data_IF_041247972793
#
_entry.id   IF_041247972793
#
_cell.length_a   1.000
_cell.length_b   1.000
_cell.length_c   1.000
_cell.angle_alpha   90.00
_cell.angle_beta   90.00
_cell.angle_gamma   90.00
#
_symmetry.space_group_name_H-M   'P 1'
#
loop_
_entity.id
_entity.type
_entity.pdbx_description
1 polymer ?
#
# COMPACT_ATOMS: atom_id res chain seq x y z
N UNK A 1 -25.56 8.09 -39.56
CA UNK A 1 -23.90 6.80 -39.54
C UNK A 1 -22.85 7.97 -39.34
N UNK A 2 -21.78 7.72 -38.73
CA UNK A 2 -20.74 8.92 -38.89
C UNK A 2 -19.39 8.18 -40.09
N UNK A 3 -19.43 8.69 -40.81
CA UNK A 3 -18.16 8.20 -41.46
C UNK A 3 -17.07 8.11 -40.97
N UNK A 4 -16.35 6.73 -41.44
CA UNK A 4 -15.19 6.19 -40.58
C UNK A 4 -14.08 6.01 -41.70
N UNK A 5 -12.64 6.44 -41.57
CA UNK A 5 -11.63 6.63 -41.93
C UNK A 5 -10.70 5.35 -41.32
N UNK A 6 -9.43 4.66 -42.65
CA UNK A 6 -8.76 3.96 -41.73
C UNK A 6 -6.96 4.56 -41.92
N UNK A 7 -6.61 4.80 -40.64
CA UNK A 7 -5.42 5.15 -41.18
C UNK A 7 -4.78 4.60 -40.30
N UNK A 8 -3.06 4.14 -40.55
CA UNK A 8 -2.07 3.28 -39.90
C UNK A 8 -2.72 1.82 -39.79
N UNK A 9 -3.98 1.12 -39.84
CA UNK A 9 -4.62 0.32 -39.15
C UNK A 9 -5.26 0.09 -38.45
N UNK A 10 -5.62 1.61 -37.65
CA UNK A 10 -6.58 1.95 -37.01
C UNK A 10 -7.58 2.58 -37.71
N UNK A 11 -8.80 2.28 -37.32
CA UNK A 11 -10.61 2.68 -37.40
C UNK A 11 -10.74 4.04 -36.60
N UNK A 12 -10.90 5.27 -37.80
CA UNK A 12 -11.36 6.62 -37.01
C UNK A 12 -12.77 7.06 -37.63
N UNK A 13 -13.66 7.51 -36.67
CA UNK A 13 -14.62 8.38 -36.92
C UNK A 13 -14.76 9.46 -37.37
N UNK A 14 -15.58 10.50 -37.99
CA UNK A 14 -15.41 11.74 -38.40
C UNK A 14 -16.36 12.03 -36.94
N UNK A 15 -15.75 13.00 -35.84
CA UNK A 15 -16.76 13.52 -34.76
C UNK A 15 -16.11 15.19 -34.52
N UNK A 16 -17.50 16.21 -34.29
CA UNK A 16 -17.63 17.42 -34.21
C UNK A 16 -16.80 17.85 -32.83
N UNK A 17 -15.39 18.47 -32.66
CA UNK A 17 -15.12 18.61 -32.16
C UNK A 17 -13.64 19.70 -32.47
N UNK A 18 -13.12 19.75 -31.02
CA UNK A 18 -12.19 21.70 -31.80
C UNK A 18 -10.35 20.10 -31.74
N UNK A 19 -9.89 20.53 -32.81
CA UNK A 19 -8.18 19.52 -32.51
C UNK A 19 -7.78 19.81 -31.64
N UNK A 20 -6.85 19.02 -31.05
CA UNK A 20 -5.53 19.43 -30.35
C UNK A 20 -4.09 19.44 -31.54
N UNK A 21 -3.02 19.67 -31.18
CA UNK A 21 -1.81 19.00 -31.36
C UNK A 21 -1.85 17.94 -31.52
N UNK A 22 -1.48 17.17 -32.33
CA UNK A 22 -1.48 15.74 -32.51
C UNK A 22 -2.48 14.99 -33.13
N UNK A 23 -3.32 15.02 -33.15
CA UNK A 23 -4.78 15.25 -33.47
C UNK A 23 -4.90 14.48 -35.07
N UNK A 24 -5.83 13.50 -35.69
CA UNK A 24 -5.65 13.86 -37.33
C UNK A 24 -6.92 14.25 -37.38
N UNK A 25 -7.01 15.23 -38.33
CA UNK A 25 -8.36 16.08 -39.21
C UNK A 25 -8.93 15.48 -40.30
N UNK A 26 -9.53 15.39 -41.14
CA UNK A 26 -10.07 15.46 -42.23
C UNK A 26 -10.94 17.06 -42.85
N UNK A 27 -10.32 17.58 -44.06
CA UNK A 27 -10.34 18.68 -44.28
C UNK A 27 -11.83 18.35 -45.36
N UNK A 28 -12.99 19.27 -44.89
CA UNK A 28 -14.38 19.26 -45.69
C UNK A 28 -14.20 19.48 -46.99
N UNK A 29 -13.22 20.72 -47.15
CA UNK A 29 -13.21 21.12 -48.86
C UNK A 29 -12.43 19.79 -49.61
N UNK A 30 -11.37 19.28 -49.39
CA UNK A 30 -10.73 18.60 -50.55
C UNK A 30 -10.72 17.16 -50.05
N UNK A 31 -11.35 16.05 -48.53
CA UNK A 31 -10.96 15.19 -47.85
C UNK A 31 -9.82 14.67 -47.70
N UNK A 32 -9.12 15.66 -47.41
CA UNK A 32 -7.80 14.99 -46.93
C UNK A 32 -7.63 14.94 -45.66
N UNK A 33 -6.95 14.01 -45.61
CA UNK A 33 -6.64 13.77 -44.39
C UNK A 33 -5.33 14.31 -43.56
N UNK A 34 -5.12 14.51 -42.53
CA UNK A 34 -3.63 15.33 -41.91
C UNK A 34 -3.68 15.46 -40.69
N UNK A 35 -2.42 14.89 -40.34
CA UNK A 35 -2.42 15.19 -38.86
C UNK A 35 -1.81 16.91 -38.44
N UNK A 36 -2.35 17.24 -37.44
CA UNK A 36 -2.44 18.72 -36.63
C UNK A 36 -0.52 18.96 -36.06
N UNK A 37 0.02 19.77 -36.12
CA UNK A 37 1.57 19.82 -36.16
C UNK A 37 2.04 20.72 -35.35
N UNK A 38 0.69 22.22 -34.85
CA UNK A 38 0.65 23.37 -34.35
C UNK A 38 -0.76 23.99 -34.21
N UNK A 39 -1.03 24.69 -33.21
CA UNK A 39 -2.31 25.77 -32.95
C UNK A 39 -2.40 26.90 -32.39
N UNK A 40 -2.48 27.96 -33.49
CA UNK A 40 -2.19 29.48 -33.29
C UNK A 40 -3.71 30.08 -33.01
N UNK A 41 -3.55 31.02 -32.50
CA UNK A 41 -4.89 32.21 -32.33
C UNK A 41 -5.46 31.77 -34.08
N UNK A 42 -5.03 31.65 -35.30
CA UNK A 42 -5.06 31.68 -36.28
C UNK A 42 -5.63 30.62 -36.93
N UNK A 43 -5.75 29.33 -36.33
CA UNK A 43 -6.43 28.12 -36.57
C UNK A 43 -4.85 27.29 -36.50
N UNK A 44 -5.06 25.67 -37.20
CA UNK A 44 -4.82 24.36 -37.03
C UNK A 44 -3.58 24.74 -38.43
N UNK A 45 -2.22 24.08 -37.52
CA UNK A 45 -1.23 23.99 -39.24
C UNK A 45 -1.04 22.36 -38.92
N UNK A 46 -1.02 22.26 -40.74
CA UNK A 46 -1.09 20.46 -40.84
C UNK A 46 0.43 20.53 -41.54
N UNK A 47 1.37 21.07 -42.03
CA UNK A 47 2.71 21.44 -42.18
C UNK A 47 3.51 22.96 -41.75
N UNK A 48 4.73 22.71 -41.48
CA UNK A 48 5.24 23.89 -40.99
C UNK A 48 5.18 25.18 -41.63
N UNK A 49 5.12 26.11 -40.90
CA UNK A 49 4.85 27.75 -41.06
C UNK A 49 3.66 27.94 -42.49
N UNK A 50 2.55 27.06 -42.75
CA UNK A 50 1.29 27.56 -43.57
C UNK A 50 0.38 27.30 -42.57
N UNK A 51 -0.89 28.42 -42.24
CA UNK A 51 -1.88 28.36 -41.91
C UNK A 51 -2.50 27.47 -43.02
N UNK A 52 -3.01 26.54 -42.35
CA UNK A 52 -3.83 25.31 -42.56
C UNK A 52 -5.17 25.13 -41.73
N UNK A 53 -6.52 25.76 -42.69
CA UNK A 53 -7.73 25.50 -42.49
C UNK A 53 -8.54 26.31 -41.34
N UNK A 54 -8.82 28.10 -42.19
CA UNK A 54 -9.47 28.85 -41.20
C UNK A 54 -10.78 28.69 -42.39
N UNK A 55 -10.51 28.47 -43.50
CA UNK A 55 -11.74 29.03 -45.02
C UNK A 55 -13.21 27.87 -45.11
N UNK A 56 -12.30 26.37 -45.07
CA UNK A 56 -13.18 25.19 -45.36
C UNK A 56 -13.63 24.41 -44.37
N UNK A 57 -13.35 24.65 -42.94
CA UNK A 57 -13.89 23.45 -41.73
C UNK A 57 -13.23 22.11 -42.10
N UNK A 58 -13.12 21.68 -41.06
CA UNK A 58 -12.52 20.16 -40.66
C UNK A 58 -13.46 19.40 -39.51
N UNK A 59 -13.04 18.51 -39.65
CA UNK A 59 -13.75 17.12 -38.40
C UNK A 59 -12.67 16.60 -38.06
N UNK A 60 -12.77 15.91 -36.79
CA UNK A 60 -11.99 15.21 -35.66
C UNK A 60 -11.86 14.32 -36.14
N UNK A 61 -10.76 13.16 -36.16
CA UNK A 61 -10.82 11.59 -36.15
C UNK A 61 -10.27 11.17 -35.15
N UNK A 62 -11.57 10.76 -34.53
CA UNK A 62 -11.13 10.00 -33.29
C UNK A 62 -11.14 8.30 -33.65
N UNK A 63 -10.03 7.84 -32.63
CA UNK A 63 -9.73 6.49 -33.11
C UNK A 63 -11.26 5.48 -32.64
N UNK A 64 -11.87 4.81 -33.07
CA UNK A 64 -13.12 3.63 -33.32
C UNK A 64 -12.04 2.43 -32.23
N UNK A 65 -11.07 3.02 -31.37
CA UNK A 65 -10.54 1.34 -30.90
C UNK A 65 -11.49 0.38 -30.07
N UNK A 66 -12.47 -0.10 -31.20
CA UNK A 66 -12.59 -1.38 -31.00
C UNK A 66 -11.31 -2.49 -30.97
N UNK A 67 -10.56 -2.12 -29.92
CA UNK A 67 -9.19 -3.03 -30.11
C UNK A 67 -9.60 -4.23 -29.19
N UNK A 68 -9.87 -5.37 -29.13
CA UNK A 68 -10.10 -5.74 -28.04
C UNK A 68 -9.33 -6.74 -27.09
N UNK A 69 -8.14 -6.73 -27.48
CA UNK A 69 -7.02 -6.81 -26.61
C UNK A 69 -6.91 -5.50 -25.50
N UNK A 70 -7.51 -4.61 -25.18
CA UNK A 70 -7.58 -3.29 -24.25
C UNK A 70 -8.68 -3.43 -23.59
N UNK A 71 -10.01 -4.67 -23.85
CA UNK A 71 -10.77 -4.90 -22.87
C UNK A 71 -10.66 -6.41 -22.16
N UNK A 72 -9.53 -6.96 -22.85
CA UNK A 72 -8.86 -8.32 -21.86
C UNK A 72 -7.96 -7.43 -20.93
N UNK A 73 -7.16 -6.74 -21.43
CA UNK A 73 -6.08 -5.66 -20.50
C UNK A 73 -6.94 -5.66 -19.35
N UNK A 74 -8.23 -4.40 -19.65
CA UNK A 74 -8.75 -3.96 -18.27
C UNK A 74 -9.62 -5.11 -17.67
N UNK A 75 -10.01 -6.44 -18.24
CA UNK A 75 -10.41 -7.44 -17.03
C UNK A 75 -9.03 -7.67 -16.64
N UNK A 76 -8.57 -8.01 -17.07
CA UNK A 76 -7.29 -8.81 -16.22
C UNK A 76 -6.60 -8.21 -15.35
N UNK A 77 -6.66 -6.52 -15.29
CA UNK A 77 -6.42 -5.56 -14.17
C UNK A 77 -7.82 -5.55 -13.46
N UNK A 78 -8.58 -5.45 -13.60
CA UNK A 78 -9.71 -5.12 -12.68
C UNK A 78 -9.71 -6.55 -12.02
N UNK A 79 -9.51 -7.95 -12.47
CA UNK A 79 -9.35 -9.13 -11.77
C UNK A 79 -8.16 -9.11 -10.88
N UNK A 80 -6.91 -8.54 -10.80
CA UNK A 80 -5.99 -8.22 -10.37
C UNK A 80 -6.00 -7.20 -8.79
N UNK A 81 -7.25 -6.09 -9.30
CA UNK A 81 -7.40 -5.34 -8.33
C UNK A 81 -7.80 -5.92 -7.44
N UNK A 82 -8.74 -6.59 -7.52
CA UNK A 82 -10.11 -7.47 -6.52
C UNK A 82 -9.52 -8.35 -5.97
N UNK A 83 -8.57 -8.50 -6.09
CA UNK A 83 -7.68 -9.89 -5.82
C UNK A 83 -6.43 -8.64 -4.98
N UNK A 84 -6.15 -7.92 -4.87
CA UNK A 84 -5.06 -7.11 -4.27
C UNK A 84 -5.90 -6.55 -3.04
N UNK A 85 -7.10 -6.23 -3.53
CA UNK A 85 -8.10 -5.69 -2.27
C UNK A 85 -8.39 -6.71 -1.19
N UNK A 86 -8.87 -7.90 -1.59
CA UNK A 86 -9.33 -9.17 -0.59
C UNK A 86 -8.19 -9.73 -0.06
N UNK A 87 -6.75 -9.57 -0.78
CA UNK A 87 -5.53 -9.61 -0.13
C UNK A 87 -5.05 -8.80 1.13
N UNK A 88 -5.23 -7.51 0.94
CA UNK A 88 -5.53 -6.19 1.51
C UNK A 88 -5.97 -6.45 3.20
N UNK A 89 -7.39 -6.54 3.08
CA UNK A 89 -8.58 -6.45 4.09
C UNK A 89 -8.13 -7.74 4.60
N UNK A 90 -7.74 -9.16 4.22
CA UNK A 90 -6.90 -10.32 4.98
C UNK A 90 -5.49 -9.91 5.80
N UNK A 91 -4.78 -9.25 5.01
CA UNK A 91 -3.59 -8.91 5.97
C UNK A 91 -4.12 -7.88 7.04
N UNK A 92 -5.11 -6.99 6.57
CA UNK A 92 -5.23 -6.19 8.19
C UNK A 92 -5.67 -7.02 9.04
N UNK A 93 -6.67 -7.72 8.36
CA UNK A 93 -7.17 -8.69 9.99
C UNK A 93 -6.44 -9.19 10.94
N UNK A 94 -5.40 -10.18 10.03
CA UNK A 94 -4.45 -10.95 10.39
C UNK A 94 -3.66 -9.61 11.68
N UNK A 95 -3.18 -8.99 11.17
CA UNK A 95 -2.44 -7.83 11.83
C UNK A 95 -3.32 -7.31 13.14
N UNK A 96 -4.88 -7.05 13.32
CA UNK A 96 -5.81 -6.62 13.85
C UNK A 96 -5.84 -8.18 15.28
N UNK A 97 -5.88 -8.88 15.10
CA UNK A 97 -5.72 -10.39 15.40
C UNK A 97 -4.69 -10.63 16.32
N UNK A 98 -3.19 -10.50 15.73
CA UNK A 98 -1.95 -10.43 16.17
C UNK A 98 -1.70 -9.40 17.09
N UNK A 99 -2.13 -8.12 17.23
CA UNK A 99 -1.87 -7.24 17.73
C UNK A 99 -2.99 -7.34 19.64
N UNK A 100 -4.03 -7.84 19.48
CA UNK A 100 -5.02 -8.40 20.19
C UNK A 100 -4.86 -9.23 20.73
N UNK A 101 -3.90 -10.54 20.51
CA UNK A 101 -3.11 -11.33 20.88
C UNK A 101 -1.76 -10.81 21.27
N UNK A 102 -1.04 -9.81 21.22
CA UNK A 102 -0.13 -9.04 21.45
C UNK A 102 -0.39 -8.41 23.12
N UNK A 103 -1.60 -8.03 22.78
CA UNK A 103 -1.84 -7.12 24.47
C UNK A 103 -2.39 -7.82 25.29
N UNK A 104 -3.07 -9.39 25.00
CA UNK A 104 -3.48 -10.12 26.02
C UNK A 104 -2.59 -11.01 26.77
N UNK A 105 -1.20 -11.21 25.71
CA UNK A 105 0.12 -11.79 26.30
C UNK A 105 0.57 -10.83 27.39
N UNK A 106 0.47 -9.88 26.67
CA UNK A 106 1.12 -8.48 27.62
C UNK A 106 0.61 -8.19 29.05
N UNK A 107 -0.51 -8.13 29.14
CA UNK A 107 -1.76 -8.25 30.56
C UNK A 107 -1.57 -9.48 30.93
N UNK A 108 -1.21 -10.71 30.49
CA UNK A 108 -0.79 -11.97 31.51
C UNK A 108 0.20 -11.96 31.46
N UNK A 109 1.25 -11.76 31.39
CA UNK A 109 3.00 -11.25 31.67
C UNK A 109 2.81 -10.28 32.65
N UNK A 110 1.91 -9.38 32.96
CA UNK A 110 2.49 -8.52 33.67
C UNK A 110 1.13 -9.16 35.00
N UNK A 111 0.59 -9.57 34.73
CA UNK A 111 -0.33 -10.25 35.82
C UNK A 111 0.71 -11.66 36.36
N UNK A 112 1.20 -12.24 35.48
CA UNK A 112 2.74 -13.01 35.99
C UNK A 112 3.43 -12.46 37.17
N UNK A 113 3.85 -11.87 36.39
CA UNK A 113 4.79 -10.51 37.31
C UNK A 113 4.15 -10.16 38.62
N UNK A 114 3.23 -9.44 38.71
CA UNK A 114 2.90 -8.89 40.00
C UNK A 114 2.66 -10.11 41.18
N UNK A 115 2.02 -11.35 40.58
CA UNK A 115 2.07 -12.46 40.97
C UNK A 115 3.46 -13.06 42.16
N UNK A 116 4.02 -13.18 40.82
CA UNK A 116 5.62 -13.74 41.09
C UNK A 116 6.45 -12.91 42.44
N UNK A 117 6.38 -11.55 42.19
CA UNK A 117 7.09 -10.72 42.87
C UNK A 117 6.70 -10.59 44.54
N UNK A 118 5.65 -10.91 44.90
CA UNK A 118 5.54 -11.05 46.63
C UNK A 118 6.44 -12.64 47.51
N UNK A 119 6.33 -13.49 46.04
CA UNK A 119 7.05 -14.77 46.53
C UNK A 119 8.37 -14.12 46.01
N UNK A 120 9.04 -13.90 45.34
CA UNK A 120 10.08 -13.66 46.09
C UNK A 120 10.61 -12.67 47.11
N UNK A 121 9.79 -12.29 47.07
CA UNK A 121 10.62 -11.57 48.80
C UNK A 121 10.32 -12.17 49.65
N UNK A 122 8.77 -13.11 50.12
CA UNK A 122 8.90 -14.13 50.93
C UNK A 122 10.03 -15.22 51.12
N UNK A 123 10.91 -16.06 49.69
CA UNK A 123 12.00 -16.60 49.89
C UNK A 123 13.14 -16.10 50.26
N UNK A 124 13.14 -14.69 50.02
CA UNK A 124 14.59 -13.88 50.46
C UNK A 124 13.83 -13.62 52.33
N UNK A 125 12.99 -13.58 52.62
CA UNK A 125 12.85 -13.29 54.43
C UNK A 125 13.09 -14.65 54.31
N UNK A 126 12.44 -15.39 54.00
CA UNK A 126 12.93 -16.89 54.87
C UNK A 126 14.29 -17.46 54.92
N UNK A 127 15.13 -17.11 53.76
CA UNK A 127 16.58 -17.48 53.84
C UNK A 127 17.27 -16.55 54.96
N UNK A 128 16.72 -15.38 55.11
CA UNK A 128 17.78 -14.51 55.91
C UNK A 128 17.31 -14.90 57.29
N UNK A 129 16.52 -15.31 57.29
CA UNK A 129 15.85 -15.84 58.78
C UNK A 129 16.50 -17.53 59.08
N UNK A 130 16.64 -18.25 58.38
CA UNK A 130 16.84 -19.69 58.16
C UNK A 130 19.19 -18.94 58.82
N UNK A 131 19.58 -18.25 57.88
CA UNK A 131 20.94 -17.65 58.26
C UNK A 131 20.82 -16.79 59.73
N UNK A 132 19.82 -16.50 59.88
CA UNK A 132 19.83 -15.94 61.39
C UNK A 132 20.15 -17.35 62.50
N UNK A 133 19.05 -18.25 62.50
CA UNK A 133 18.83 -19.26 62.92
C UNK A 133 20.49 -20.40 62.96
N UNK A 134 20.64 -20.41 61.81
CA UNK A 134 22.50 -20.85 61.81
C UNK A 134 23.13 -20.28 62.78
N UNK A 135 23.53 -19.06 62.47
CA UNK A 135 24.33 -18.08 63.44
C UNK A 135 24.25 -18.28 64.67
N UNK A 136 22.82 -18.50 65.13
CA UNK A 136 22.61 -18.62 66.65
C UNK A 136 22.36 -19.72 67.46
N UNK A 137 22.48 -20.74 66.46
CA UNK A 137 23.32 -22.06 66.56
C UNK A 137 24.37 -21.79 66.74
N UNK A 138 25.31 -21.60 66.20
CA UNK A 138 26.83 -21.36 66.16
C UNK A 138 27.51 -21.14 66.96
N UNK A 139 27.00 -20.08 67.49
CA UNK A 139 27.11 -19.21 68.70
C UNK A 139 27.09 -19.80 70.32
N UNK A 140 25.75 -20.51 70.14
CA UNK A 140 25.70 -21.68 71.02
C UNK A 140 26.49 -22.71 71.15
N UNK A 141 26.75 -23.31 70.22
CA UNK A 141 27.56 -24.19 70.13
C UNK A 141 28.98 -24.06 70.42
N UNK A 142 29.21 -22.67 69.92
CA UNK A 142 30.85 -22.26 70.18
C UNK A 142 30.74 -21.80 71.86
N UNK A 143 29.78 -21.45 72.31
CA UNK A 143 29.32 -20.72 73.74
C UNK A 143 29.31 -22.25 74.98
N UNK A 144 28.96 -23.53 74.24
CA UNK A 144 28.66 -24.56 75.37
C UNK A 144 30.41 -25.44 75.24
N UNK A 145 30.99 -25.35 74.33
CA UNK A 145 32.43 -25.98 74.35
C UNK A 145 33.31 -25.48 74.43
N UNK A 146 33.18 -23.69 75.17
CA UNK A 146 33.78 -23.00 75.48
C UNK A 146 33.77 -23.33 77.03
N UNK A 147 32.33 -23.52 77.25
CA UNK A 147 32.20 -24.09 79.17
C UNK A 147 32.69 -25.03 79.64
N UNK A 148 32.48 -26.15 78.62
CA UNK A 148 33.63 -27.36 78.64
C UNK A 148 34.69 -27.30 78.41
N UNK A 149 35.14 -26.82 78.00
CA UNK A 149 37.01 -26.66 77.84
C UNK A 149 37.53 -25.62 79.12
N UNK A 150 36.81 -25.23 79.60
CA UNK A 150 37.51 -24.76 80.99
C UNK A 150 37.26 -25.59 81.78
N UNK A 151 38.33 -26.96 81.77
CA UNK A 151 38.27 -27.65 83.10
C UNK A 151 39.87 -27.81 82.93
#
# INVERSE_FOLDING_TARGET
MSKTHVIDGVTYAEVDGQAEVGDYVIIKSNGVITKVIDRGDFGIFYSEGKPGILDHGYKVLEPLTSNPDIHDLLANLARRVEYLERKASSLEQQLRDTQGNCEKLAEELATVKHQSAPKEVEVVTFEKFLDSIADKVAERLVGQARKEGVR
#
